data_IF_989341526106
#
_entry.id   IF_989341526106
#
_cell.length_a   1.000
_cell.length_b   1.000
_cell.length_c   1.000
_cell.angle_alpha   90.00
_cell.angle_beta   90.00
_cell.angle_gamma   90.00
#
_symmetry.space_group_name_H-M   'P 1'
#
loop_
_entity.id
_entity.type
_entity.pdbx_description
1 polymer ?
#
# COMPACT_ATOMS: atom_id res chain seq x y z
N UNK A 1 33.69 7.62 19.18
CA UNK A 1 32.62 7.27 19.52
C UNK A 1 31.16 7.97 18.48
N UNK A 2 30.36 7.53 17.35
CA UNK A 2 29.34 8.10 16.91
C UNK A 2 28.88 8.60 17.70
N UNK A 3 28.22 10.02 17.87
CA UNK A 3 27.24 10.64 18.32
C UNK A 3 25.85 10.44 18.63
N UNK A 4 25.27 9.95 19.49
CA UNK A 4 24.31 9.86 19.64
C UNK A 4 23.31 10.90 19.49
N UNK A 5 22.88 11.22 18.06
CA UNK A 5 21.96 12.14 17.81
C UNK A 5 20.68 12.00 18.85
N UNK A 6 20.23 13.15 19.53
CA UNK A 6 19.62 13.91 20.80
C UNK A 6 18.56 13.07 19.74
N UNK A 7 17.25 12.65 20.37
CA UNK A 7 15.99 11.69 19.84
C UNK A 7 15.20 12.83 19.39
N UNK A 8 15.64 13.76 18.45
CA UNK A 8 14.64 14.77 17.81
C UNK A 8 13.29 13.50 17.09
N UNK A 9 12.17 14.00 18.37
CA UNK A 9 11.20 13.54 18.66
C UNK A 9 10.30 14.35 17.35
N UNK A 10 10.51 14.53 16.33
CA UNK A 10 9.92 14.85 14.84
C UNK A 10 8.83 14.08 14.67
N UNK A 11 8.39 12.95 14.54
CA UNK A 11 7.42 11.90 14.87
C UNK A 11 6.76 11.71 15.67
N UNK A 12 5.31 12.07 15.26
CA UNK A 12 4.52 11.60 16.84
C UNK A 12 4.29 10.33 16.83
N UNK A 13 3.91 9.90 18.19
CA UNK A 13 3.71 8.55 18.23
C UNK A 13 3.13 7.60 17.36
N UNK A 14 2.88 6.57 17.00
CA UNK A 14 2.26 6.03 15.94
C UNK A 14 1.07 5.82 16.79
N UNK A 15 -0.36 5.55 15.72
CA UNK A 15 -1.28 5.24 15.95
C UNK A 15 -1.52 4.09 16.53
N UNK A 16 -1.93 4.01 17.55
CA UNK A 16 -2.57 2.56 18.34
C UNK A 16 -3.87 2.04 16.97
N UNK A 17 -3.54 0.75 16.09
CA UNK A 17 -4.46 0.32 15.27
C UNK A 17 -4.17 -1.07 15.85
N UNK A 18 -5.54 -2.00 15.24
CA UNK A 18 -5.57 -3.57 15.57
C UNK A 18 -4.61 -4.04 14.68
N UNK A 19 -3.47 -5.28 15.12
CA UNK A 19 -2.70 -5.69 14.26
C UNK A 19 -3.75 -7.18 13.30
N UNK A 20 -3.69 -7.09 12.40
CA UNK A 20 -4.03 -8.05 11.07
C UNK A 20 -2.67 -8.86 10.06
N UNK A 21 -3.09 -9.79 10.00
CA UNK A 21 -2.13 -10.90 9.39
C UNK A 21 -2.64 -10.60 7.46
N UNK A 22 -1.93 -10.42 6.72
CA UNK A 22 -1.59 -10.35 5.30
C UNK A 22 -0.47 -11.83 4.92
N UNK A 23 -0.91 -12.89 5.11
CA UNK A 23 -0.06 -13.98 4.65
C UNK A 23 1.21 -14.00 6.31
N UNK A 24 2.26 -14.24 5.61
CA UNK A 24 2.83 -13.53 6.70
C UNK A 24 3.79 -12.40 7.19
N UNK A 25 2.92 -11.84 6.67
CA UNK A 25 3.36 -10.01 6.92
C UNK A 25 2.09 -9.49 8.06
N UNK A 26 2.94 -9.32 9.07
CA UNK A 26 1.76 -8.64 10.22
C UNK A 26 1.69 -6.92 9.90
N UNK A 27 0.41 -6.12 10.08
CA UNK A 27 -0.12 -5.19 9.56
C UNK A 27 -0.42 -4.29 10.71
N UNK A 28 -0.48 -3.28 10.86
CA UNK A 28 -1.05 -2.56 12.30
C UNK A 28 -0.01 -2.99 13.46
N UNK A 29 -1.35 -2.27 14.22
CA UNK A 29 -0.17 -2.74 15.71
C UNK A 29 1.15 -1.93 16.22
N UNK A 30 2.42 -2.54 16.65
CA UNK A 30 3.70 -2.44 16.68
C UNK A 30 4.36 -3.29 15.27
N UNK A 31 3.50 -3.92 14.54
CA UNK A 31 4.66 -4.24 13.40
C UNK A 31 4.69 -3.12 12.59
N UNK A 32 6.40 -3.14 11.65
CA UNK A 32 7.03 -2.47 10.91
C UNK A 32 5.78 -1.82 9.74
N UNK A 33 5.92 -0.81 8.96
CA UNK A 33 5.58 -0.13 7.69
C UNK A 33 5.91 -1.22 6.85
N UNK A 34 4.62 -2.23 5.80
CA UNK A 34 5.19 -2.64 5.10
C UNK A 34 5.36 -1.90 3.74
N UNK A 35 5.89 -1.86 2.81
CA UNK A 35 6.15 -1.22 1.43
C UNK A 35 5.07 -2.67 0.37
N UNK A 36 3.97 -2.29 -0.19
CA UNK A 36 3.49 -2.90 -0.85
C UNK A 36 3.80 -2.15 -2.71
N UNK A 37 3.99 -3.15 -3.29
CA UNK A 37 3.65 -3.06 -5.00
C UNK A 37 2.38 -3.46 -5.47
N UNK A 38 2.43 -3.77 -6.71
CA UNK A 38 1.32 -4.45 -8.03
C UNK A 38 2.21 -4.88 -8.94
N UNK A 39 1.81 -6.04 -9.85
CA UNK A 39 2.20 -6.37 -10.68
C UNK A 39 1.62 -5.63 -11.80
N UNK A 40 2.19 -5.79 -13.03
CA UNK A 40 1.80 -4.93 -14.31
C UNK A 40 1.72 -6.55 -15.38
N UNK A 41 1.90 -7.35 -15.15
CA UNK A 41 1.48 -8.32 -15.99
C UNK A 41 0.17 -9.06 -15.91
N UNK A 42 -0.12 -9.59 -16.84
CA UNK A 42 -1.27 -10.27 -17.12
C UNK A 42 -1.69 -11.33 -15.93
N UNK A 43 -2.59 -11.29 -14.69
CA UNK A 43 -2.35 -13.23 -14.08
C UNK A 43 -1.89 -14.09 -14.25
N UNK A 44 -2.87 -14.33 -15.52
CA UNK A 44 -2.95 -15.63 -15.83
C UNK A 44 -1.63 -16.24 -16.62
N UNK A 45 -0.94 -15.16 -17.45
CA UNK A 45 0.73 -15.56 -17.57
C UNK A 45 1.52 -15.39 -16.18
N UNK A 46 1.13 -16.78 -15.53
CA UNK A 46 1.99 -17.43 -13.93
C UNK A 46 3.82 -16.95 -14.53
N UNK A 47 4.03 -17.77 -15.28
CA UNK A 47 5.51 -17.41 -15.63
C UNK A 47 6.19 -16.06 -15.52
N UNK A 48 5.49 -15.10 -16.23
CA UNK A 48 6.05 -13.31 -16.28
C UNK A 48 5.12 -12.99 -15.16
N UNK A 49 4.11 -13.08 -14.28
CA UNK A 49 4.16 -12.38 -12.99
C UNK A 49 5.02 -12.91 -12.02
N UNK A 50 5.31 -14.17 -11.63
CA UNK A 50 6.24 -14.38 -10.52
C UNK A 50 7.68 -14.10 -11.05
N UNK A 51 7.81 -13.73 -12.27
CA UNK A 51 8.94 -13.37 -12.37
C UNK A 51 9.42 -11.69 -11.99
N UNK A 52 8.27 -11.11 -12.46
CA UNK A 52 7.90 -9.78 -11.61
C UNK A 52 7.39 -9.57 -10.16
N UNK A 53 7.17 -10.50 -9.34
CA UNK A 53 7.55 -11.19 -7.78
C UNK A 53 8.62 -10.81 -7.46
N UNK A 54 9.04 -12.03 -8.17
CA UNK A 54 10.63 -11.76 -7.72
C UNK A 54 11.35 -10.71 -7.88
N UNK A 55 11.41 -9.71 -9.27
CA UNK A 55 12.26 -8.24 -9.03
C UNK A 55 11.82 -7.70 -7.72
N UNK A 56 10.32 -7.38 -7.45
CA UNK A 56 9.88 -6.77 -6.57
C UNK A 56 10.40 -7.38 -5.37
N UNK A 57 10.01 -8.78 -5.18
CA UNK A 57 10.99 -8.97 -3.69
C UNK A 57 12.62 -8.97 -3.63
N UNK A 58 12.96 -8.70 -4.67
CA UNK A 58 14.76 -8.31 -4.64
C UNK A 58 14.78 -6.84 -3.77
N UNK A 59 13.88 -5.71 -4.41
CA UNK A 59 13.47 -4.45 -4.76
C UNK A 59 13.19 -4.65 -3.06
N UNK A 60 12.86 -5.18 -2.32
CA UNK A 60 12.26 -4.98 -0.85
C UNK A 60 11.08 -4.82 -0.62
N UNK A 61 10.04 -5.42 -1.75
CA UNK A 61 8.95 -4.93 -1.85
C UNK A 61 8.33 -6.31 -0.56
N UNK A 62 7.28 -6.07 0.35
CA UNK A 62 6.99 -6.83 1.70
C UNK A 62 6.16 -7.56 1.37
N UNK A 63 4.91 -7.07 0.31
CA UNK A 63 3.29 -7.37 -0.09
C UNK A 63 3.45 -7.09 -1.70
N UNK A 64 2.83 -8.32 -2.39
CA UNK A 64 2.59 -8.03 -3.89
C UNK A 64 0.85 -8.01 -3.96
N UNK A 65 0.28 -7.14 -4.68
CA UNK A 65 -0.75 -7.57 -5.39
C UNK A 65 -1.02 -7.78 -6.68
N UNK A 66 -1.97 -8.33 -6.98
CA UNK A 66 -2.19 -8.73 -8.24
C UNK A 66 -3.52 -9.10 -9.02
N UNK A 67 -3.84 -8.44 -9.98
CA UNK A 67 -5.27 -8.02 -10.51
C UNK A 67 -5.79 -9.07 -10.79
N UNK A 68 -7.15 -9.59 -10.60
CA UNK A 68 -8.30 -11.20 -10.44
C UNK A 68 -9.36 -10.30 -11.25
N UNK A 69 -9.17 -10.43 -12.83
CA UNK A 69 -10.44 -9.79 -13.60
C UNK A 69 -11.49 -10.60 -14.43
N UNK A 70 -10.70 -11.99 -14.15
CA UNK A 70 -11.19 -13.27 -15.26
C UNK A 70 -11.04 -14.64 -14.59
N UNK A 71 -11.89 -15.39 -14.83
CA UNK A 71 -11.64 -16.51 -13.92
C UNK A 71 -10.48 -17.62 -15.03
N UNK A 72 -9.74 -16.74 -15.56
CA UNK A 72 -8.28 -17.60 -16.10
C UNK A 72 -7.37 -17.27 -14.84
N UNK A 73 -7.54 -15.82 -14.66
CA UNK A 73 -6.73 -15.22 -13.50
C UNK A 73 -6.79 -15.67 -12.07
N UNK A 74 -8.03 -15.93 -11.89
CA UNK A 74 -8.71 -16.84 -10.65
C UNK A 74 -8.11 -17.79 -10.22
N UNK A 75 -7.98 -18.86 -11.94
CA UNK A 75 -7.21 -19.70 -11.59
C UNK A 75 -5.61 -20.11 -11.46
N UNK A 76 -5.15 -19.15 -11.77
CA UNK A 76 -3.77 -18.56 -11.60
C UNK A 76 -3.22 -18.48 -10.03
N UNK A 77 -3.92 -18.02 -9.11
CA UNK A 77 -4.05 -17.46 -7.81
C UNK A 77 -3.28 -18.55 -7.15
N UNK A 78 -3.73 -20.01 -7.56
CA UNK A 78 -3.21 -20.62 -6.39
C UNK A 78 -2.20 -21.46 -7.03
N UNK A 79 -1.14 -20.77 -7.84
CA UNK A 79 -0.01 -21.62 -8.32
C UNK A 79 1.01 -20.61 -7.87
N UNK A 80 0.23 -18.83 -8.01
CA UNK A 80 1.04 -17.60 -7.77
C UNK A 80 1.61 -17.61 -6.24
N UNK A 81 0.10 -17.71 -5.37
CA UNK A 81 0.06 -17.53 -3.82
C UNK A 81 1.54 -19.13 -3.35
N UNK A 82 0.95 -20.23 -4.26
CA UNK A 82 2.16 -20.95 -3.56
C UNK A 82 3.69 -20.57 -4.11
N UNK A 83 3.90 -20.40 -4.97
CA UNK A 83 5.52 -19.92 -5.42
C UNK A 83 5.76 -18.90 -5.01
N UNK A 84 5.09 -17.54 -5.04
CA UNK A 84 5.42 -15.92 -4.35
C UNK A 84 6.14 -16.61 -2.62
N UNK A 85 7.17 -15.90 -2.69
CA UNK A 85 8.30 -15.49 -1.25
C UNK A 85 7.81 -14.73 -0.84
N UNK A 86 6.93 -13.40 -1.22
CA UNK A 86 6.24 -12.92 -0.32
C UNK A 86 4.53 -12.75 -0.27
N UNK A 87 3.46 -12.33 0.40
CA UNK A 87 2.15 -12.12 0.07
C UNK A 87 1.90 -11.51 -0.67
N UNK A 88 0.82 -12.89 -1.46
CA UNK A 88 -0.15 -12.05 -2.69
C UNK A 88 -1.09 -11.58 -1.89
N UNK A 89 -2.35 -10.35 -2.64
CA UNK A 89 -3.31 -9.96 -2.07
C UNK A 89 -3.84 -9.71 -3.82
N UNK A 90 -5.15 -10.76 -3.59
CA UNK A 90 -5.73 -10.36 -5.09
C UNK A 90 -6.41 -9.73 -4.65
N UNK A 91 -6.89 -8.85 -5.97
CA UNK A 91 -7.39 -7.05 -6.22
C UNK A 91 -9.16 -7.55 -7.16
N UNK A 92 -9.95 -7.62 -6.50
CA UNK A 92 -11.02 -8.09 -7.00
C UNK A 92 -11.97 -6.78 -6.98
N UNK A 93 -12.62 -6.70 -8.13
CA UNK A 93 -12.99 -5.34 -8.32
C UNK A 93 -14.89 -5.44 -8.69
N UNK A 94 -15.28 -6.45 -9.19
CA UNK A 94 -16.47 -6.82 -10.32
C UNK A 94 -17.28 -8.39 -9.67
N UNK A 95 -16.77 -8.91 -8.89
CA UNK A 95 -17.59 -10.24 -9.14
C UNK A 95 -17.13 -10.84 -7.85
N UNK A 96 -18.10 -11.38 -6.76
CA UNK A 96 -18.10 -11.94 -5.36
C UNK A 96 -17.23 -13.48 -5.44
N UNK A 97 -17.44 -14.29 -6.89
CA UNK A 97 -16.76 -15.31 -6.79
C UNK A 97 -15.43 -15.51 -6.71
N UNK A 98 -14.52 -14.28 -7.28
CA UNK A 98 -12.92 -14.36 -7.32
C UNK A 98 -13.01 -14.25 -6.00
N UNK A 99 -13.21 -13.68 -5.26
CA UNK A 99 -13.00 -13.35 -3.83
C UNK A 99 -12.57 -14.71 -3.33
N UNK A 100 -14.30 -15.47 -3.09
CA UNK A 100 -14.16 -17.07 -2.72
C UNK A 100 -12.41 -17.62 -3.41
N UNK A 101 -12.52 -17.39 -4.70
CA UNK A 101 -11.67 -18.48 -5.22
C UNK A 101 -9.81 -17.97 -4.92
N UNK A 102 -10.31 -16.64 -4.56
CA UNK A 102 -8.52 -16.02 -4.11
C UNK A 102 -7.91 -16.50 -2.66
N UNK A 103 -10.06 -16.52 -1.49
CA UNK A 103 -9.25 -16.97 -0.41
C UNK A 103 -8.73 -18.16 -0.20
N UNK A 104 -9.41 -19.65 -1.33
CA UNK A 104 -9.55 -21.13 -1.39
C UNK A 104 -7.55 -21.40 -2.33
N UNK A 105 -7.30 -19.74 -3.09
CA UNK A 105 -6.21 -20.04 -3.50
C UNK A 105 -5.09 -19.89 -2.42
N UNK A 106 -5.53 -19.49 -1.10
CA UNK A 106 -4.27 -19.28 -0.29
C UNK A 106 -3.65 -18.18 -0.30
N UNK A 107 -4.31 -17.13 -1.06
CA UNK A 107 -3.85 -15.23 -0.76
C UNK A 107 -3.67 -15.05 0.52
N UNK A 108 -2.87 -14.12 1.10
CA UNK A 108 -2.42 -13.70 1.76
C UNK A 108 -4.01 -12.53 2.27
N UNK A 109 -4.60 -11.59 1.48
CA UNK A 109 -5.66 -11.43 1.58
C UNK A 109 -6.24 -10.81 0.42
N UNK A 110 -7.40 -10.40 0.30
CA UNK A 110 -8.22 -9.84 -0.68
C UNK A 110 -8.75 -8.28 -0.48
N UNK A 111 -8.36 -7.76 -1.92
CA UNK A 111 -9.01 -6.17 -2.12
C UNK A 111 -9.77 -6.34 -2.35
N UNK A 112 -10.96 -5.58 -1.90
CA UNK A 112 -12.65 -5.24 -2.06
C UNK A 112 -12.77 -3.76 -2.53
N UNK A 113 -13.67 -3.41 -3.43
CA UNK A 113 -14.04 -2.24 -3.60
C UNK A 113 -15.48 -2.12 -3.28
N UNK A 114 -15.62 -0.86 -2.37
CA UNK A 114 -17.17 -0.37 -1.85
C UNK A 114 -18.04 0.09 -3.12
N UNK A 115 -17.49 0.89 -3.51
CA UNK A 115 -18.32 1.42 -5.03
C UNK A 115 -18.89 0.41 -5.90
N UNK A 116 -18.46 -0.92 -6.02
CA UNK A 116 -19.02 -1.97 -6.52
C UNK A 116 -19.60 -3.03 -5.52
N UNK A 117 -19.43 -2.77 -4.39
CA UNK A 117 -20.05 -3.67 -3.31
C UNK A 117 -21.29 -3.92 -3.47
N UNK A 118 -22.40 -3.06 -3.87
CA UNK A 118 -23.78 -3.68 -3.58
C UNK A 118 -24.22 -4.31 -4.26
N UNK A 119 -23.49 -5.01 -5.08
CA UNK A 119 -23.70 -6.27 -5.72
C UNK A 119 -23.12 -7.61 -4.78
N UNK A 120 -22.64 -6.89 -3.50
CA UNK A 120 -22.36 -7.85 -2.87
C UNK A 120 -22.43 -7.68 -1.63
N UNK A 121 -23.85 -7.02 -1.27
CA UNK A 121 -24.38 -6.78 0.39
C UNK A 121 -25.25 -8.22 0.63
N UNK A 122 -25.70 -8.52 -0.44
CA UNK A 122 -25.71 -10.62 0.42
C UNK A 122 -24.47 -11.47 0.51
N UNK A 123 -23.66 -11.16 0.29
CA UNK A 123 -22.49 -11.93 0.25
C UNK A 123 -21.52 -11.82 1.34
N UNK A 124 -21.48 -10.25 2.24
CA UNK A 124 -20.63 -9.85 2.55
C UNK A 124 -20.41 -11.07 3.74
N UNK A 125 -21.85 -11.18 4.83
CA UNK A 125 -21.37 -12.43 5.34
C UNK A 125 -20.83 -13.93 4.97
N UNK A 126 -20.86 -14.18 4.09
CA UNK A 126 -20.23 -15.15 3.30
C UNK A 126 -19.15 -15.14 3.10
N UNK A 127 -18.68 -14.10 2.87
CA UNK A 127 -17.05 -13.19 2.46
C UNK A 127 -16.70 -13.61 4.12
N UNK A 128 -16.97 -12.84 4.86
CA UNK A 128 -16.46 -12.84 6.63
C UNK A 128 -16.36 -13.94 6.30
N UNK A 129 -17.61 -14.98 6.56
CA UNK A 129 -17.05 -16.51 6.85
C UNK A 129 -16.11 -16.74 6.32
N UNK A 130 -15.55 -17.09 4.99
CA UNK A 130 -15.40 -17.91 4.20
C UNK A 130 -13.39 -17.35 4.26
N UNK A 131 -13.62 -15.60 4.91
CA UNK A 131 -12.23 -14.97 5.33
C UNK A 131 -11.46 -15.57 6.72
N UNK A 132 -12.92 -15.47 7.54
CA UNK A 132 -12.59 -15.97 8.87
C UNK A 132 -12.03 -17.52 9.13
N UNK A 133 -13.01 -18.58 8.13
CA UNK A 133 -12.39 -19.87 7.90
C UNK A 133 -10.92 -20.19 7.62
N UNK A 134 -10.46 -18.97 6.89
CA UNK A 134 -9.16 -19.18 6.25
C UNK A 134 -8.20 -18.41 6.90
N UNK A 135 -8.33 -17.79 7.91
CA UNK A 135 -7.31 -16.62 8.03
C UNK A 135 -6.71 -16.05 6.94
N UNK A 136 -7.68 -15.46 6.36
CA UNK A 136 -7.53 -14.41 5.22
C UNK A 136 -7.98 -12.93 5.30
N UNK A 137 -6.99 -11.99 5.85
CA UNK A 137 -7.17 -10.43 5.33
C UNK A 137 -8.29 -9.89 4.62
N UNK A 138 -9.03 -8.67 4.81
CA UNK A 138 -9.31 -8.31 3.76
C UNK A 138 -9.15 -6.45 3.09
N UNK A 139 -8.93 -6.18 2.42
CA UNK A 139 -8.82 -4.68 2.36
C UNK A 139 -9.94 -4.11 1.85
N UNK A 140 -10.50 -3.13 1.95
CA UNK A 140 -11.63 -2.02 2.04
C UNK A 140 -10.68 -0.99 1.30
N UNK A 141 -11.08 -1.08 -0.28
CA UNK A 141 -10.09 0.31 -0.98
C UNK A 141 -11.42 1.04 -1.33
N UNK A 142 -11.27 1.96 -1.04
CA UNK A 142 -11.78 3.32 -1.12
C UNK A 142 -11.09 4.42 -2.35
N UNK A 143 -11.72 4.50 -3.76
CA UNK A 143 -10.61 5.82 -4.38
C UNK A 143 -11.85 6.50 -5.19
N UNK A 144 -11.22 7.80 -4.77
CA UNK A 144 -12.02 9.07 -5.45
C UNK A 144 -13.10 8.39 -7.28
N UNK A 145 -12.21 8.01 -7.88
CA UNK A 145 -12.44 7.74 -8.93
C UNK A 145 -14.16 6.69 -9.34
N UNK A 146 -13.51 5.90 -7.92
CA UNK A 146 -14.82 4.91 -8.40
C UNK A 146 -16.01 5.03 -6.47
N UNK A 147 -16.15 6.07 -6.15
CA UNK A 147 -16.83 6.56 -5.20
C UNK A 147 -17.93 6.18 -5.60
N UNK A 148 -19.12 5.60 -4.23
CA UNK A 148 -20.64 5.65 -4.56
C UNK A 148 -21.30 6.57 -5.12
N UNK A 149 -22.02 6.52 -6.25
CA UNK A 149 -22.88 7.52 -6.77
C UNK A 149 -23.77 8.20 -6.07
N UNK A 150 -23.90 8.01 -4.92
CA UNK A 150 -24.94 8.56 -3.63
C UNK A 150 -24.27 9.74 -3.12
N UNK A 151 -22.72 8.84 -2.60
CA UNK A 151 -22.15 10.28 -2.05
C UNK A 151 -21.69 10.67 -2.70
N UNK A 152 -21.21 10.95 -4.18
CA UNK A 152 -20.94 11.78 -5.29
C UNK A 152 -22.15 13.47 -5.25
N UNK A 153 -23.62 12.24 -5.20
CA UNK A 153 -24.70 13.14 -5.24
C UNK A 153 -24.99 14.01 -4.10
N UNK A 154 -24.95 13.51 -2.43
CA UNK A 154 -24.72 14.02 -1.32
C UNK A 154 -23.47 15.06 -1.36
N UNK A 155 -22.51 15.06 -2.20
CA UNK A 155 -20.87 15.91 -1.66
C UNK A 155 -20.38 16.46 -2.56
N UNK A 156 -21.38 16.89 -3.90
CA UNK A 156 -20.70 16.85 -5.11
C UNK A 156 -19.88 16.64 -5.60
N UNK A 157 -18.70 15.99 -4.99
CA UNK A 157 -17.38 15.37 -5.65
C UNK A 157 -16.82 14.18 -4.38
N UNK A 158 -15.65 13.61 -4.58
CA UNK A 158 -14.95 12.93 -3.75
C UNK A 158 -14.20 13.88 -2.38
N UNK A 159 -14.95 14.03 -1.85
CA UNK A 159 -14.55 15.06 -0.68
C UNK A 159 -13.56 14.32 0.35
N UNK A 160 -12.84 14.73 1.14
CA UNK A 160 -12.59 13.91 2.09
C UNK A 160 -13.84 13.48 3.13
N UNK A 161 -14.60 13.64 3.27
CA UNK A 161 -16.05 13.81 3.99
C UNK A 161 -16.45 12.23 3.37
N UNK A 162 -16.74 12.27 2.02
CA UNK A 162 -17.45 11.75 1.31
C UNK A 162 -16.47 10.29 1.27
N UNK A 163 -15.16 10.41 1.20
CA UNK A 163 -14.16 9.04 0.91
C UNK A 163 -14.70 8.47 2.65
N UNK A 164 -14.25 9.00 3.82
CA UNK A 164 -14.45 8.64 4.88
C UNK A 164 -16.09 7.62 5.20
N UNK A 165 -16.78 8.45 4.94
CA UNK A 165 -18.37 8.29 4.94
C UNK A 165 -18.17 6.93 4.43
N UNK A 166 -17.81 6.73 3.13
CA UNK A 166 -17.90 5.59 2.55
C UNK A 166 -16.84 4.08 2.89
N UNK A 167 -15.89 4.62 3.15
CA UNK A 167 -15.24 3.35 4.25
C UNK A 167 -15.92 3.21 5.54
N UNK A 168 -16.33 4.30 6.04
CA UNK A 168 -16.88 4.03 7.80
C UNK A 168 -17.95 2.84 7.43
N UNK A 169 -18.65 3.26 6.25
CA UNK A 169 -20.12 2.39 5.85
C UNK A 169 -19.57 0.84 5.85
N UNK A 170 -18.79 0.62 5.18
CA UNK A 170 -17.95 -0.28 4.44
C UNK A 170 -17.47 -1.31 5.67
N UNK A 171 -17.03 -0.65 6.59
CA UNK A 171 -16.23 -1.21 7.79
C UNK A 171 -17.09 -1.74 8.57
N UNK A 172 -18.25 -0.77 9.02
CA UNK A 172 -19.56 -1.01 9.59
C UNK A 172 -20.02 -2.71 9.36
N UNK A 173 -20.47 -2.94 7.92
CA UNK A 173 -20.99 -4.10 7.58
C UNK A 173 -19.96 -5.27 7.57
N UNK A 174 -18.45 -5.55 7.63
CA UNK A 174 -17.69 -6.33 8.23
C UNK A 174 -17.91 -6.56 9.68
N UNK A 175 -18.21 -5.19 10.34
CA UNK A 175 -17.41 -5.20 12.03
C UNK A 175 -19.09 -6.12 12.27
N UNK A 176 -20.77 -5.63 11.33
CA UNK A 176 -21.77 -6.29 12.08
C UNK A 176 -21.43 -7.89 11.81
N UNK A 177 -20.99 -8.55 11.11
CA UNK A 177 -20.66 -9.66 10.92
C UNK A 177 -19.34 -10.56 11.99
N UNK A 178 -19.12 -9.61 12.68
CA UNK A 178 -18.01 -9.86 13.66
C UNK A 178 -16.54 -10.03 13.15
N UNK A 179 -16.40 -9.57 11.78
CA UNK A 179 -15.02 -9.48 10.97
C UNK A 179 -14.31 -8.76 11.65
N UNK A 180 -13.50 -8.41 12.01
CA UNK A 180 -12.40 -7.67 12.27
C UNK A 180 -11.03 -7.41 11.59
N UNK A 181 -10.46 -8.55 10.19
CA UNK A 181 -9.19 -8.84 9.93
C UNK A 181 -9.21 -8.29 8.70
N UNK A 182 -9.25 -6.56 9.12
CA UNK A 182 -9.42 -6.04 7.69
C UNK A 182 -8.80 -4.51 8.00
N UNK A 183 -8.17 -4.19 7.05
CA UNK A 183 -7.60 -2.75 6.62
C UNK A 183 -8.48 -2.06 5.81
N UNK A 184 -7.82 -0.82 5.56
CA UNK A 184 -8.61 0.33 5.05
C UNK A 184 -7.69 1.24 4.15
N UNK A 185 -8.07 1.89 3.18
CA UNK A 185 -7.71 2.82 2.32
C UNK A 185 -8.13 4.03 1.83
N UNK A 186 -8.47 5.09 1.83
CA UNK A 186 -9.14 6.14 1.04
C UNK A 186 -8.22 7.11 0.20
N UNK A 187 -8.26 6.41 -0.72
CA UNK A 187 -7.33 7.65 -2.21
C UNK A 187 -8.00 8.48 -2.57
N UNK A 188 -6.74 9.39 -3.33
CA UNK A 188 -7.49 10.68 -4.04
C UNK A 188 -5.76 10.64 -4.62
N UNK A 189 -5.81 11.54 -5.87
CA UNK A 189 -4.72 11.74 -6.80
C UNK A 189 -4.77 13.22 -6.22
N UNK A 190 -5.61 13.81 -5.23
CA UNK A 190 -4.73 15.42 -4.44
C UNK A 190 -4.42 14.84 -3.36
N UNK A 191 -3.10 15.37 -2.95
CA UNK A 191 -2.52 15.54 -1.90
C UNK A 191 -3.15 16.21 -1.13
N UNK A 192 -3.99 16.98 -0.73
CA UNK A 192 -4.31 17.68 0.73
C UNK A 192 -5.61 16.69 0.60
N UNK A 193 -6.98 16.12 0.30
CA UNK A 193 -7.69 15.53 -0.20
C UNK A 193 -7.87 14.21 0.77
N UNK A 194 -6.42 13.96 0.21
CA UNK A 194 -5.91 12.68 0.77
C UNK A 194 -5.70 12.41 2.07
N UNK A 195 -4.66 13.61 2.12
CA UNK A 195 -4.05 13.90 4.02
C UNK A 195 -4.94 13.55 4.64
N UNK A 196 -6.48 14.77 4.37
CA UNK A 196 -7.46 14.96 5.24
C UNK A 196 -8.10 14.20 5.56
N UNK A 197 -8.45 13.53 4.43
CA UNK A 197 -9.48 11.54 4.58
C UNK A 197 -8.66 10.65 5.56
N UNK A 198 -7.27 10.82 5.33
CA UNK A 198 -7.08 9.65 6.24
C UNK A 198 -6.87 10.17 7.75
N UNK A 199 -6.30 11.56 8.02
CA UNK A 199 -6.73 12.00 9.09
C UNK A 199 -7.74 11.97 9.61
N UNK A 200 -9.50 12.37 9.12
CA UNK A 200 -10.18 12.14 9.44
C UNK A 200 -11.05 10.67 9.75
N UNK A 201 -10.28 9.76 9.34
CA UNK A 201 -10.73 8.51 9.18
C UNK A 201 -9.86 7.34 10.24
N UNK A 202 -8.13 7.65 10.66
CA UNK A 202 -7.58 7.85 11.79
C UNK A 202 -8.44 8.23 13.02
N UNK A 203 -9.61 9.35 13.25
CA UNK A 203 -9.99 9.33 14.30
C UNK A 203 -11.04 8.90 14.78
N UNK A 204 -11.63 7.73 13.26
CA UNK A 204 -12.93 7.15 13.81
C UNK A 204 -12.87 5.74 13.98
N UNK A 205 -11.37 5.27 14.00
CA UNK A 205 -11.26 3.57 14.61
C UNK A 205 -9.74 3.58 14.52
N UNK A 206 -10.15 1.87 14.87
CA UNK A 206 -8.88 1.23 15.02
C UNK A 206 -8.07 0.53 14.02
N UNK A 207 -8.37 0.66 12.66
CA UNK A 207 -8.34 0.06 11.86
C UNK A 207 -7.03 0.19 11.10
N UNK A 208 -6.25 -0.93 10.76
CA UNK A 208 -4.76 -0.24 9.88
C UNK A 208 -4.97 0.36 8.63
N UNK A 209 -4.13 1.03 8.15
CA UNK A 209 -4.24 2.21 7.34
C UNK A 209 -3.28 2.04 6.24
N UNK A 210 -3.75 1.77 4.81
CA UNK A 210 -2.72 1.19 3.82
C UNK A 210 -3.08 2.98 3.13
N UNK A 211 -1.62 3.83 3.44
CA UNK A 211 -1.86 4.73 2.15
C UNK A 211 -1.39 4.68 1.04
N UNK A 212 -1.71 5.42 0.12
CA UNK A 212 -1.44 5.49 -1.16
C UNK A 212 -2.09 6.60 -2.37
N UNK A 213 -1.38 7.36 -2.72
CA UNK A 213 -1.66 8.41 -3.74
C UNK A 213 -2.33 7.54 -5.01
N UNK A 214 -3.67 7.74 -5.75
CA UNK A 214 -4.21 6.83 -6.56
C UNK A 214 -3.51 8.27 -8.04
N UNK A 215 -3.61 7.59 -9.08
CA UNK A 215 -3.18 8.63 -10.05
C UNK A 215 -1.91 9.13 -10.04
N UNK A 216 -1.07 8.96 -9.65
CA UNK A 216 0.08 10.11 -8.90
C UNK A 216 0.76 10.73 -9.87
N UNK A 217 0.92 10.12 -11.42
CA UNK A 217 1.62 10.39 -12.62
C UNK A 217 2.69 9.83 -12.36
N UNK A 218 3.65 10.45 -14.07
CA UNK A 218 4.63 10.06 -14.63
C UNK A 218 6.15 10.30 -12.92
N UNK A 219 6.89 9.21 -12.54
CA UNK A 219 8.00 9.09 -11.99
C UNK A 219 7.91 10.23 -11.02
N UNK A 220 8.62 11.35 -11.70
CA UNK A 220 9.30 12.49 -10.99
C UNK A 220 7.79 13.37 -9.68
N UNK A 221 6.47 13.58 -10.53
CA UNK A 221 5.67 14.27 -9.94
C UNK A 221 5.01 13.21 -9.09
N UNK A 222 5.16 11.67 -9.11
CA UNK A 222 4.28 10.86 -8.24
C UNK A 222 5.31 10.68 -6.90
N UNK A 223 6.61 10.55 -7.16
CA UNK A 223 7.37 10.38 -6.10
C UNK A 223 7.23 11.47 -5.38
N UNK A 224 7.01 13.02 -5.93
CA UNK A 224 6.70 14.12 -5.15
C UNK A 224 5.79 14.24 -4.07
N UNK A 225 4.41 13.77 -5.03
CA UNK A 225 2.91 13.64 -4.52
C UNK A 225 3.55 12.78 -3.26
N UNK A 226 3.49 11.60 -3.60
CA UNK A 226 4.08 10.28 -2.79
C UNK A 226 4.77 10.81 -1.28
N UNK A 227 5.78 11.66 -1.85
CA UNK A 227 6.86 11.88 -0.58
C UNK A 227 6.11 13.06 0.20
N UNK A 228 5.22 13.89 -0.23
CA UNK A 228 4.45 14.98 0.52
C UNK A 228 3.12 13.95 1.10
N UNK A 229 2.22 13.56 0.65
CA UNK A 229 1.53 12.65 1.13
C UNK A 229 1.99 11.79 2.28
N UNK A 230 2.55 10.52 2.53
CA UNK A 230 3.34 9.57 3.08
C UNK A 230 4.06 10.47 4.34
N UNK A 231 4.70 11.43 3.77
CA UNK A 231 5.68 12.21 4.72
C UNK A 231 4.46 13.07 5.76
N UNK A 232 3.26 13.68 5.49
CA UNK A 232 2.69 14.35 6.70
C UNK A 232 1.87 12.85 7.26
N UNK A 233 1.63 12.14 6.66
CA UNK A 233 0.91 11.11 7.54
C UNK A 233 1.66 10.22 8.34
N UNK A 234 2.61 9.67 7.79
CA UNK A 234 3.75 8.98 8.92
C UNK A 234 3.71 9.37 9.93
N UNK A 235 4.52 11.26 9.68
CA UNK A 235 4.39 12.21 10.62
C UNK A 235 4.02 11.99 11.95
N UNK A 236 2.53 12.29 11.55
CA UNK A 236 1.39 12.42 12.58
C UNK A 236 1.68 10.48 12.72
N UNK A 237 2.26 10.02 13.14
CA UNK A 237 1.93 8.46 13.30
C UNK A 237 0.49 7.68 12.52
N UNK A 238 0.38 8.01 11.48
CA UNK A 238 -0.65 7.72 10.64
C UNK A 238 -0.11 6.83 9.40
N UNK A 239 -0.71 5.42 9.25
CA UNK A 239 -0.40 4.77 8.37
C UNK A 239 0.41 3.27 8.65
N UNK A 240 -0.16 2.08 8.57
CA UNK A 240 0.69 0.94 9.02
C UNK A 240 1.12 -0.04 7.49
N UNK A 241 1.13 0.79 6.16
CA UNK A 241 1.20 -0.28 4.99
C UNK A 241 1.44 0.93 4.11
N UNK A 242 2.04 1.23 2.87
CA UNK A 242 2.37 1.88 2.09
C UNK A 242 2.31 1.68 0.47
N UNK A 243 1.61 2.14 -0.37
CA UNK A 243 2.17 1.78 -1.64
C UNK A 243 2.41 3.28 -2.57
N UNK A 244 3.85 3.16 -3.41
CA UNK A 244 3.96 4.13 -4.24
C UNK A 244 3.24 3.86 -5.79
N UNK A 245 2.67 4.85 -6.06
CA UNK A 245 2.11 4.36 -6.99
C UNK A 245 2.07 5.80 -8.87
N UNK A 246 3.15 5.13 -9.50
CA UNK A 246 3.93 5.86 -10.73
C UNK A 246 3.71 5.17 -11.93
N UNK A 247 3.77 5.99 -13.14
CA UNK A 247 3.40 5.48 -14.51
C UNK A 247 4.71 5.13 -14.95
N UNK A 248 5.60 4.23 -14.18
CA UNK A 248 6.98 3.85 -14.53
C UNK A 248 6.78 2.25 -14.40
N UNK A 249 8.15 1.70 -14.26
CA UNK A 249 8.43 -0.08 -13.88
C UNK A 249 7.94 0.17 -12.20
N UNK A 250 7.27 -1.40 -11.82
CA UNK A 250 6.56 -1.14 -10.12
C UNK A 250 8.03 -1.58 -9.17
N UNK A 251 8.37 -1.83 -9.75
CA UNK A 251 10.28 -1.34 -8.90
C UNK A 251 10.73 -0.49 -8.55
N UNK A 252 10.42 0.59 -9.44
CA UNK A 252 10.71 1.99 -9.49
C UNK A 252 9.72 2.13 -8.07
N UNK A 253 8.48 2.04 -7.73
CA UNK A 253 7.47 2.06 -6.56
C UNK A 253 8.03 1.55 -5.41
N UNK A 254 8.25 0.58 -5.22
CA UNK A 254 9.50 0.00 -4.29
C UNK A 254 10.22 0.51 -3.37
N UNK A 255 11.32 1.11 -4.55
CA UNK A 255 12.27 1.73 -4.22
C UNK A 255 12.33 3.07 -3.54
N UNK A 256 11.04 4.24 -4.04
CA UNK A 256 10.80 5.38 -3.70
C UNK A 256 10.10 5.06 -2.26
N UNK A 257 9.40 3.89 -1.90
CA UNK A 257 8.67 3.74 -0.70
C UNK A 257 9.83 3.01 0.23
N UNK A 258 10.79 2.58 0.14
CA UNK A 258 11.84 2.01 1.14
C UNK A 258 12.30 3.21 1.39
N UNK A 259 12.51 3.90 0.45
CA UNK A 259 13.73 5.14 0.99
C UNK A 259 13.06 6.32 2.04
N UNK A 260 11.26 6.46 1.57
CA UNK A 260 10.47 7.52 2.26
C UNK A 260 10.49 6.85 3.46
N UNK A 261 10.68 5.68 3.81
CA UNK A 261 10.74 5.08 5.63
C UNK A 261 12.20 4.80 6.29
N UNK A 262 13.09 4.78 5.07
CA UNK A 262 14.57 4.65 5.65
C UNK A 262 14.88 6.56 6.06
N UNK A 263 14.09 7.32 5.08
CA UNK A 263 14.60 8.70 5.48
C UNK A 263 14.04 9.42 6.52
N UNK A 264 12.65 8.59 6.69
CA UNK A 264 12.26 8.82 8.07
C UNK A 264 12.18 8.40 9.31
N UNK A 265 13.63 7.39 9.34
CA UNK A 265 13.39 6.77 10.34
C UNK A 265 12.53 5.45 10.51
N UNK A 266 11.92 5.18 9.53
CA UNK A 266 10.74 4.15 9.96
C UNK A 266 10.99 2.33 9.52
N UNK A 267 12.25 2.38 8.83
CA UNK A 267 13.16 1.23 8.12
C UNK A 267 14.33 1.47 8.91
N UNK A 268 15.14 0.72 8.69
CA UNK A 268 16.56 0.66 8.86
C UNK A 268 17.21 1.01 8.06
N UNK A 269 18.24 1.87 7.45
CA UNK A 269 18.54 2.95 6.52
C UNK A 269 19.94 2.02 6.02
N UNK A 270 19.63 1.53 4.72
CA UNK A 270 20.74 1.31 4.14
C UNK A 270 21.64 2.50 3.86
N UNK A 271 22.81 1.92 2.80
CA UNK A 271 24.15 3.10 2.60
C UNK A 271 23.46 4.14 1.80
N UNK A 272 23.93 5.56 2.31
CA UNK A 272 23.20 6.76 2.42
C UNK A 272 24.28 7.52 1.33
N UNK A 273 24.11 7.99 0.13
CA UNK A 273 25.53 9.14 -0.09
C UNK A 273 24.65 10.34 -0.38
N UNK A 274 26.18 10.85 0.81
CA UNK A 274 26.05 12.52 0.96
C UNK A 274 26.44 13.14 0.18
N UNK A 275 26.09 13.81 -0.60
CA UNK A 275 26.93 14.46 -1.49
C UNK A 275 26.66 16.42 -1.55
N UNK A 276 27.87 17.42 -1.91
CA UNK A 276 27.43 18.57 -1.98
C UNK A 276 26.85 18.92 -2.91
N UNK A 277 25.63 19.51 -3.10
CA UNK A 277 25.35 20.25 -4.74
C UNK A 277 25.72 21.05 -5.57
N UNK A 278 27.35 21.02 -5.24
CA UNK A 278 28.18 21.36 -5.96
C UNK A 278 27.70 23.48 -6.13
N UNK A 279 28.82 24.09 -6.45
CA UNK A 279 28.51 25.68 -6.45
C UNK A 279 29.91 26.17 -6.93
N UNK A 280 30.07 27.42 -7.41
CA UNK A 280 31.22 28.37 -7.81
C UNK A 280 32.39 27.73 -7.24
N UNK A 281 32.40 27.57 -5.92
CA UNK A 281 33.69 27.04 -5.62
C UNK A 281 33.85 25.16 -5.55
N UNK A 282 33.82 24.58 -6.48
CA UNK A 282 33.57 23.24 -6.75
C UNK A 282 34.77 23.52 -7.69
N UNK A 283 35.91 22.30 -6.95
CA UNK A 283 37.07 22.50 -7.38
C UNK A 283 37.09 20.98 -8.68
N UNK A 284 35.83 19.87 -8.17
CA UNK A 284 35.90 18.80 -9.26
C UNK A 284 34.08 18.87 -9.84
N UNK A 285 34.05 17.63 -10.59
CA UNK A 285 32.76 17.60 -10.73
C UNK A 285 31.57 16.83 -10.02
N UNK A 286 31.70 17.25 -9.00
CA UNK A 286 31.00 17.11 -7.58
C UNK A 286 29.61 15.76 -8.50
N UNK A 287 28.57 16.75 -9.32
CA UNK A 287 27.58 15.36 -10.17
C UNK A 287 28.30 14.30 -10.58
N UNK A 288 29.11 14.50 -11.75
CA UNK A 288 29.58 13.10 -12.07
C UNK A 288 30.50 12.18 -10.99
N UNK A 289 30.86 12.54 -10.28
CA UNK A 289 31.52 11.82 -8.71
C UNK A 289 30.35 11.19 -7.87
N UNK A 290 29.34 12.12 -7.64
CA UNK A 290 28.30 11.73 -7.04
C UNK A 290 27.25 10.39 -7.47
N UNK A 291 27.09 10.28 -9.26
CA UNK A 291 26.81 9.30 -9.91
C UNK A 291 27.74 7.76 -9.58
N UNK A 292 29.17 8.81 -10.11
CA UNK A 292 29.99 7.04 -9.99
C UNK A 292 30.05 6.63 -8.96
N UNK A 293 29.88 6.97 -7.56
CA UNK A 293 29.94 6.49 -6.21
C UNK A 293 28.78 5.52 -6.42
N UNK A 294 27.41 6.28 -6.73
CA UNK A 294 26.09 5.29 -6.11
C UNK A 294 26.33 3.86 -7.33
N UNK A 295 26.70 4.31 -8.45
CA UNK A 295 27.09 3.15 -9.62
C UNK A 295 27.62 1.96 -8.93
N UNK A 296 29.00 2.66 -8.45
CA UNK A 296 30.31 2.08 -7.71
C UNK A 296 29.74 0.91 -6.38
N UNK A 297 28.43 1.47 -5.89
CA UNK A 297 28.08 1.06 -4.40
C UNK A 297 27.06 0.20 -4.59
N UNK A 298 26.09 0.22 -5.41
CA UNK A 298 25.06 -0.59 -5.51
C UNK A 298 24.88 -1.88 -5.16
N UNK A 299 25.67 -2.31 -4.89
CA UNK A 299 25.84 -3.95 -4.66
C UNK A 299 25.98 -3.84 -3.29
N UNK A 300 26.77 -3.03 -2.55
CA UNK A 300 27.03 -3.16 -1.07
C UNK A 300 26.16 -3.13 -0.25
N UNK A 301 26.32 -4.48 0.38
CA UNK A 301 25.46 -4.38 1.39
C UNK A 301 25.65 -4.14 2.74
N UNK A 302 24.98 -2.60 3.27
CA UNK A 302 25.76 -2.07 4.37
C UNK A 302 24.56 -2.43 5.90
#
# INVERSE_FOLDING_TARGET
MPGLRPELNVLSPRKRTRQIQVGSVAVGGDAPISVQSMTTTKTHDIGSTLQQIAELTAAGCDIVRVACPTDKDASALKIIAQQSRIPVIADIHFQPKYVFAAIEAGCGAVRVNPGNIRKFDDKVADICKAASDCGVSLRIGVNAGSLDPRLLKKYGSATPEALVESAVWEASLFEECGFRDFKISVKHHDVVTMVRAYQMLAERGDWPLHLGVTEAGPAFQGTIKSAAAFGTLLAQGIGDTIRVSLSAPPVEEVKVGSKLLEFMGLRPRKLEIVSCPSCGRAQVDVWTLAESVEEGLKDVKA
#
